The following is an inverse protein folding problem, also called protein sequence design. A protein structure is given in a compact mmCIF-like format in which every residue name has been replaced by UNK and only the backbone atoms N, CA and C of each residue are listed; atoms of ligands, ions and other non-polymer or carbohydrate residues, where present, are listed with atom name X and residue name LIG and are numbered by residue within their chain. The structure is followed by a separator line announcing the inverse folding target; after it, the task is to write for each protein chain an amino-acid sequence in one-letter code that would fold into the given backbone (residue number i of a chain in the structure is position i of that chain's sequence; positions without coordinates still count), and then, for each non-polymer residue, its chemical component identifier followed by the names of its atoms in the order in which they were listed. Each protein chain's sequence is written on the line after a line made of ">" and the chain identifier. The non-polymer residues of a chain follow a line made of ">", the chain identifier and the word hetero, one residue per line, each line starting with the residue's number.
data_IF_370573937462
#
_entry.id   IF_370573937462
#
_cell.length_a   1.000
_cell.length_b   1.000
_cell.length_c   1.000
_cell.angle_alpha   90.00
_cell.angle_beta   90.00
_cell.angle_gamma   90.00
#
_symmetry.space_group_name_H-M   'P 1'
#
loop_
_entity.id
_entity.type
_entity.pdbx_description
1 polymer ?
#
# COMPACT_ATOMS: atom_id res chain seq x y z
N UNK A 1 -18.99 -10.96 -32.68
CA UNK A 1 -19.60 -10.40 -31.42
C UNK A 1 -18.33 -9.61 -30.47
N UNK A 2 -18.10 -8.42 -31.02
CA UNK A 2 -17.05 -7.82 -30.16
C UNK A 2 -16.80 -7.67 -28.94
N UNK A 3 -15.70 -8.27 -28.27
CA UNK A 3 -16.03 -8.78 -26.69
C UNK A 3 -16.18 -7.45 -25.97
N UNK A 4 -17.36 -6.95 -25.71
CA UNK A 4 -17.02 -5.64 -24.78
C UNK A 4 -16.33 -5.76 -23.62
N UNK A 5 -15.10 -5.33 -23.88
CA UNK A 5 -14.08 -5.01 -22.75
C UNK A 5 -14.56 -3.81 -22.02
N UNK A 6 -15.23 -4.64 -20.57
CA UNK A 6 -15.62 -3.47 -19.58
C UNK A 6 -14.87 -3.20 -19.22
N UNK A 7 -13.84 -1.74 -19.55
CA UNK A 7 -13.30 -1.00 -19.36
C UNK A 7 -13.55 -0.04 -17.88
N UNK A 8 -13.46 -0.98 -16.67
CA UNK A 8 -13.88 -0.35 -15.36
C UNK A 8 -13.61 0.96 -15.28
N UNK A 9 -14.52 2.14 -15.02
CA UNK A 9 -13.71 3.59 -14.63
C UNK A 9 -12.00 3.51 -13.59
N UNK A 10 -11.17 3.98 -14.71
CA UNK A 10 -9.72 4.48 -13.88
C UNK A 10 -9.69 4.48 -11.91
N UNK A 11 -10.96 5.54 -11.80
CA UNK A 11 -11.04 5.80 -10.11
C UNK A 11 -11.39 4.60 -9.33
N UNK A 12 -12.01 3.96 -10.14
CA UNK A 12 -12.19 2.33 -9.20
C UNK A 12 -11.08 1.60 -9.05
N UNK A 13 -10.83 1.03 -10.50
CA UNK A 13 -8.99 0.68 -10.01
C UNK A 13 -8.00 1.63 -9.90
N UNK A 14 -8.01 2.80 -9.37
CA UNK A 14 -7.67 3.65 -8.61
C UNK A 14 -7.46 3.14 -7.33
N UNK A 15 -8.87 3.42 -6.53
CA UNK A 15 -9.82 3.01 -5.07
C UNK A 15 -9.32 1.63 -4.62
N UNK A 16 -9.08 0.70 -5.89
CA UNK A 16 -8.77 -0.71 -5.34
C UNK A 16 -7.06 -1.27 -5.00
N UNK A 17 -6.52 -0.39 -5.76
CA UNK A 17 -4.79 -0.60 -6.03
C UNK A 17 -4.35 0.14 -4.47
N UNK A 18 -5.03 1.84 -4.33
CA UNK A 18 -4.77 2.43 -3.42
C UNK A 18 -4.97 1.71 -1.91
N UNK A 19 -6.24 0.85 -1.59
CA UNK A 19 -6.99 -0.12 -0.73
C UNK A 19 -5.87 -1.43 -0.62
N UNK A 20 -5.70 -2.29 -1.37
CA UNK A 20 -4.75 -3.48 -1.15
C UNK A 20 -2.96 -2.91 -0.55
N UNK A 21 -2.89 -1.91 -1.35
CA UNK A 21 -1.69 -0.92 -0.30
C UNK A 21 -1.87 -0.32 1.02
N UNK A 22 -3.07 -0.03 1.43
CA UNK A 22 -3.05 0.25 2.73
C UNK A 22 -3.04 -1.07 3.39
N UNK A 23 -4.13 -1.92 2.52
CA UNK A 23 -3.90 -3.74 3.60
C UNK A 23 -2.76 -4.04 3.83
N UNK A 24 -2.17 -4.03 3.08
CA UNK A 24 -0.71 -4.63 2.61
C UNK A 24 -0.18 -4.05 4.04
N UNK A 25 0.00 -2.72 3.60
CA UNK A 25 0.93 -1.90 4.63
C UNK A 25 0.07 -2.65 5.90
N UNK A 26 -0.71 -2.22 6.69
CA UNK A 26 -1.62 -2.75 7.99
C UNK A 26 -1.04 -3.71 8.52
N UNK A 27 -1.01 -4.56 7.61
CA UNK A 27 -0.92 -6.20 7.86
C UNK A 27 0.82 -6.14 8.35
N UNK A 28 1.13 -5.83 7.63
CA UNK A 28 2.97 -5.56 7.99
C UNK A 28 3.51 -4.82 8.97
N UNK A 29 2.22 -3.80 9.11
CA UNK A 29 2.65 -3.27 10.91
C UNK A 29 2.36 -3.49 11.82
N UNK A 30 1.43 -4.66 11.86
CA UNK A 30 1.09 -5.90 12.47
C UNK A 30 1.69 -6.93 13.10
N UNK A 31 1.91 -7.48 11.67
CA UNK A 31 2.96 -8.74 12.11
C UNK A 31 4.00 -8.38 12.57
N UNK A 32 4.80 -7.40 12.04
CA UNK A 32 6.59 -6.92 12.18
C UNK A 32 6.47 -6.11 13.66
N UNK A 33 5.64 -5.55 14.28
CA UNK A 33 4.88 -4.73 15.24
C UNK A 33 5.54 -3.63 15.08
N UNK A 34 5.69 -2.67 13.35
CA UNK A 34 6.39 -1.44 13.30
C UNK A 34 5.83 -0.61 13.53
N UNK A 35 7.03 0.63 14.25
CA UNK A 35 5.97 1.80 14.93
C UNK A 35 7.32 2.89 13.99
N UNK A 36 6.99 4.05 14.41
CA UNK A 36 8.01 5.26 13.62
C UNK A 36 9.36 4.86 13.82
N UNK A 37 10.14 4.37 15.07
CA UNK A 37 11.60 4.43 14.95
C UNK A 37 11.90 3.09 13.88
N UNK A 38 10.98 2.30 13.61
CA UNK A 38 11.50 1.24 12.63
C UNK A 38 11.72 1.97 11.03
N UNK A 39 12.35 2.70 10.72
CA UNK A 39 12.01 3.49 9.72
C UNK A 39 13.36 3.02 8.84
N UNK A 40 14.24 3.00 9.20
CA UNK A 40 15.58 2.19 8.55
C UNK A 40 14.85 0.50 8.57
N UNK A 41 14.11 0.02 8.94
CA UNK A 41 13.97 -0.98 8.73
C UNK A 41 13.01 -1.29 7.92
N UNK A 42 11.93 -0.56 7.67
CA UNK A 42 11.08 -0.51 6.72
C UNK A 42 11.43 0.11 5.40
N UNK A 43 12.87 0.90 5.05
CA UNK A 43 13.56 1.34 4.47
C UNK A 43 14.26 0.27 3.70
N UNK A 44 14.67 -0.88 4.12
CA UNK A 44 15.48 -1.79 3.65
C UNK A 44 14.53 -2.96 3.59
N UNK A 45 13.66 -3.44 4.04
CA UNK A 45 12.48 -4.52 4.46
C UNK A 45 11.46 -4.52 3.26
N UNK A 46 11.29 -3.12 2.51
CA UNK A 46 10.10 -2.73 1.88
C UNK A 46 10.42 -2.19 0.91
N UNK A 47 10.84 -3.18 -0.21
CA UNK A 47 11.31 -2.86 -1.84
C UNK A 47 9.88 -2.16 -2.19
N UNK A 48 8.63 -2.10 -2.29
CA UNK A 48 7.55 -1.86 -2.79
C UNK A 48 7.28 -0.47 -2.23
N UNK A 49 7.54 0.66 -3.34
CA UNK A 49 7.16 2.16 -2.90
C UNK A 49 5.97 2.69 -2.94
N UNK A 50 4.83 1.87 -3.36
CA UNK A 50 3.46 2.44 -2.77
C UNK A 50 3.12 1.69 -1.06
N UNK A 51 3.23 0.42 -1.02
CA UNK A 51 3.52 -0.61 -0.04
C UNK A 51 4.33 0.53 1.40
N UNK A 52 5.49 1.01 0.59
CA UNK A 52 6.26 1.92 2.27
C UNK A 52 5.81 3.33 2.61
N UNK A 53 5.30 3.95 1.27
CA UNK A 53 4.13 5.29 1.24
C UNK A 53 3.40 4.96 2.23
N UNK A 54 1.97 4.04 1.81
CA UNK A 54 1.35 3.61 2.90
C UNK A 54 1.52 3.55 4.32
N UNK A 55 2.68 2.65 4.62
CA UNK A 55 3.68 2.72 6.05
C UNK A 55 3.76 3.37 6.78
N UNK A 56 4.52 4.59 6.14
CA UNK A 56 4.47 5.93 6.31
C UNK A 56 3.66 6.82 7.12
N UNK A 57 2.76 6.62 6.13
CA UNK A 57 1.05 7.38 6.18
C UNK A 57 0.26 7.15 7.20
N UNK A 58 0.04 5.22 7.09
CA UNK A 58 -0.65 4.79 8.73
C UNK A 58 0.56 5.04 9.68
N UNK A 59 1.82 5.10 10.18
CA UNK A 59 2.34 5.45 11.05
C UNK A 59 2.76 6.81 11.41
N UNK A 60 2.66 7.93 10.61
CA UNK A 60 3.08 8.92 10.08
C UNK A 60 3.95 9.65 10.49
N UNK A 61 5.01 8.95 9.68
CA UNK A 61 6.22 9.11 9.37
C UNK A 61 6.16 10.46 7.98
N UNK A 62 6.95 11.34 8.55
CA UNK A 62 7.07 12.67 7.35
C UNK A 62 8.56 12.90 6.91
#
# INVERSE_FOLDING_TARGET
>A
MISSETKEPLSVIIKESLFRNYSAAEYLIKKYNLTKADKEKIDSSITDPKVKKAIYEILGIK
#
